data_IF_022161619908
#
_entry.id   IF_022161619908
#
_cell.length_a   1.000
_cell.length_b   1.000
_cell.length_c   1.000
_cell.angle_alpha   90.00
_cell.angle_beta   90.00
_cell.angle_gamma   90.00
#
_symmetry.space_group_name_H-M   'P 1'
#
loop_
_entity.id
_entity.type
_entity.pdbx_description
1 polymer ?
#
# COMPACT_ATOMS: atom_id res chain seq x y z
N UNK A 1 5.83 0.84 11.97
CA UNK A 1 4.70 1.80 12.65
C UNK A 1 3.27 1.09 12.03
N UNK A 2 1.96 1.07 13.08
CA UNK A 2 1.05 0.30 12.59
C UNK A 2 0.06 1.17 13.38
N UNK A 3 -1.34 0.99 12.62
CA UNK A 3 -2.49 2.10 13.04
C UNK A 3 -3.27 1.39 14.44
N UNK A 4 -3.29 -0.03 14.48
CA UNK A 4 -3.73 -0.76 15.13
C UNK A 4 -3.32 -1.29 16.15
N UNK A 5 -3.49 -0.68 17.36
CA UNK A 5 -3.28 -1.32 18.79
C UNK A 5 -3.46 -2.74 18.91
N UNK A 6 -3.78 -3.66 18.71
CA UNK A 6 -4.11 -4.91 19.11
C UNK A 6 -3.01 -5.81 17.83
N UNK A 7 -2.72 -5.30 16.46
CA UNK A 7 -1.63 -5.46 15.54
C UNK A 7 -0.17 -5.05 15.94
N UNK A 8 -0.07 -3.90 16.84
CA UNK A 8 0.79 -3.33 17.22
C UNK A 8 1.52 -4.05 18.79
N UNK A 9 0.63 -4.66 19.73
CA UNK A 9 0.50 -5.59 20.92
C UNK A 9 1.14 -6.72 19.97
N UNK A 10 0.88 -7.48 19.57
CA UNK A 10 1.06 -8.52 18.55
C UNK A 10 2.74 -8.52 18.20
N UNK A 11 2.78 -7.44 17.57
CA UNK A 11 3.91 -7.19 17.43
C UNK A 11 5.36 -6.95 18.05
N UNK A 12 4.96 -6.58 19.31
CA UNK A 12 5.77 -6.36 20.62
C UNK A 12 6.03 -7.62 20.85
N UNK A 13 5.13 -8.50 21.27
CA UNK A 13 5.00 -9.69 21.74
C UNK A 13 5.71 -10.51 20.89
N UNK A 14 6.32 -10.65 19.80
CA UNK A 14 7.79 -10.88 19.34
C UNK A 14 8.76 -10.41 19.17
N UNK A 15 8.86 -9.26 20.10
CA UNK A 15 10.26 -8.50 20.28
C UNK A 15 10.20 -7.20 19.45
N UNK A 16 9.55 -6.62 18.41
CA UNK A 16 9.38 -5.71 17.24
C UNK A 16 9.50 -4.48 18.28
N UNK A 17 10.30 -3.39 18.14
CA UNK A 17 9.45 -2.14 18.23
C UNK A 17 8.40 -1.32 17.58
N UNK A 18 7.55 -1.24 18.21
CA UNK A 18 5.92 -0.19 17.16
C UNK A 18 6.10 0.60 17.81
N UNK A 19 5.20 1.84 16.95
CA UNK A 19 4.60 2.66 17.29
C UNK A 19 3.60 2.65 16.90
N UNK A 20 2.28 3.16 17.69
CA UNK A 20 1.03 3.35 17.26
C UNK A 20 0.77 4.43 16.81
N UNK A 21 0.45 4.66 15.15
CA UNK A 21 0.21 5.70 14.65
C UNK A 21 -0.23 5.19 13.55
N UNK A 22 -0.70 6.54 12.22
CA UNK A 22 -0.52 6.19 11.05
C UNK A 22 0.63 6.47 10.27
N UNK A 23 0.60 6.20 9.12
CA UNK A 23 1.94 6.29 8.62
C UNK A 23 2.21 7.66 7.76
N UNK A 24 0.99 8.72 7.95
CA UNK A 24 0.90 9.88 7.70
C UNK A 24 1.23 10.37 8.75
N UNK A 25 0.43 10.13 9.68
CA UNK A 25 0.51 10.87 11.48
C UNK A 25 2.11 10.61 12.17
N UNK A 26 2.40 9.40 11.76
CA UNK A 26 3.62 9.25 12.89
C UNK A 26 5.05 10.40 12.42
N UNK A 27 5.61 10.57 13.90
CA UNK A 27 6.72 11.61 13.61
C UNK A 27 8.00 10.85 13.94
N UNK A 28 8.99 10.74 13.06
CA UNK A 28 10.43 10.10 12.71
C UNK A 28 11.08 10.69 13.85
N UNK A 29 11.21 11.83 14.12
CA UNK A 29 11.54 12.25 15.60
C UNK A 29 13.28 12.15 14.55
N UNK A 30 13.22 12.73 13.97
CA UNK A 30 14.51 12.57 12.86
C UNK A 30 15.23 11.70 12.68
N UNK A 31 14.76 10.41 12.76
CA UNK A 31 15.41 8.93 12.14
C UNK A 31 15.07 8.64 11.07
N UNK A 32 16.33 8.05 10.47
CA UNK A 32 15.68 7.94 9.05
C UNK A 32 16.45 6.26 8.55
N UNK A 33 16.12 5.46 7.41
CA UNK A 33 16.09 4.30 7.61
C UNK A 33 17.01 4.35 6.11
N UNK A 34 17.99 3.14 6.13
CA UNK A 34 18.41 2.45 4.74
C UNK A 34 17.01 1.59 3.97
N UNK A 35 16.14 1.34 4.53
CA UNK A 35 14.82 0.66 3.70
C UNK A 35 13.42 0.64 4.67
N UNK A 36 12.43 1.32 4.26
CA UNK A 36 11.39 1.45 4.10
C UNK A 36 10.61 0.50 3.42
N UNK A 37 9.48 -0.06 3.72
CA UNK A 37 8.90 -1.37 3.42
C UNK A 37 7.32 -1.41 4.22
N UNK A 38 6.49 -1.74 2.57
CA UNK A 38 5.33 -1.84 3.17
C UNK A 38 4.48 -2.98 2.60
N UNK A 39 4.66 -3.98 3.15
CA UNK A 39 3.97 -5.57 2.90
C UNK A 39 2.68 -5.73 2.70
N UNK A 40 1.95 -5.49 1.91
CA UNK A 40 0.35 -5.94 1.74
C UNK A 40 -0.36 -4.02 2.77
N UNK A 41 0.15 -3.51 3.34
CA UNK A 41 -0.72 -2.19 3.55
C UNK A 41 -0.27 -0.79 2.81
N UNK A 42 0.51 -0.86 1.87
CA UNK A 42 0.39 0.34 1.16
C UNK A 42 -0.90 1.04 0.77
N UNK A 43 -1.40 -0.04 0.22
CA UNK A 43 -2.93 0.53 -0.50
C UNK A 43 -4.09 1.29 0.53
N UNK A 44 -3.37 1.52 1.74
CA UNK A 44 -4.23 2.57 3.08
C UNK A 44 -3.45 3.63 3.10
N UNK A 45 -2.06 4.09 2.45
CA UNK A 45 -1.69 4.95 2.88
C UNK A 45 -2.16 6.22 1.68
N UNK A 46 -1.81 7.36 1.97
CA UNK A 46 -1.87 8.31 1.42
C UNK A 46 -1.06 8.09 -0.02
N UNK A 47 -1.36 8.00 -1.21
CA UNK A 47 -0.50 8.63 -2.12
C UNK A 47 0.31 9.21 -2.59
N UNK A 48 0.30 10.69 -2.10
CA UNK A 48 0.82 11.87 -2.36
C UNK A 48 1.99 12.20 -0.92
N UNK A 49 1.56 12.67 0.03
CA UNK A 49 2.18 12.16 1.31
C UNK A 49 2.68 11.52 1.91
N UNK A 50 2.38 10.21 1.54
CA UNK A 50 2.70 8.88 2.08
C UNK A 50 4.29 8.44 1.15
N UNK A 51 4.72 9.36 -0.31
CA UNK A 51 5.42 8.57 -0.97
C UNK A 51 6.69 9.61 -0.36
N UNK A 52 5.99 10.92 -0.48
CA UNK A 52 6.60 12.05 0.43
C UNK A 52 7.48 11.87 1.45
N UNK A 53 6.76 11.11 2.31
CA UNK A 53 7.52 10.71 3.65
C UNK A 53 8.15 9.89 3.47
N UNK A 54 7.73 8.34 2.57
CA UNK A 54 9.46 7.46 2.84
C UNK A 54 10.31 8.53 1.70
N UNK A 55 10.13 9.20 0.92
CA UNK A 55 11.80 9.56 0.27
C UNK A 55 12.65 10.75 1.70
N UNK A 56 11.40 11.27 2.48
CA UNK A 56 12.47 11.73 3.65
C UNK A 56 13.21 11.00 4.50
N UNK A 57 12.36 10.13 4.75
CA UNK A 57 12.85 8.70 5.62
C UNK A 57 13.59 8.07 5.38
N UNK A 58 14.27 8.09 3.79
CA UNK A 58 15.28 7.48 3.47
C UNK A 58 16.75 7.65 4.01
N UNK A 59 17.97 7.18 3.84
CA UNK A 59 18.93 7.72 3.45
C UNK A 59 19.44 7.81 2.43
N UNK A 60 20.65 8.39 1.78
CA UNK A 60 21.19 8.58 0.62
C UNK A 60 21.25 7.09 0.17
N UNK A 61 20.92 6.32 -1.04
CA UNK A 61 21.35 4.78 -1.13
C UNK A 61 19.71 4.26 -0.65
N UNK A 62 19.19 4.43 0.33
CA UNK A 62 18.48 4.01 0.71
C UNK A 62 17.36 3.30 -0.10
N UNK A 63 16.64 2.31 0.55
CA UNK A 63 15.53 1.40 -0.81
C UNK A 63 13.87 1.43 -0.12
N UNK A 64 12.98 2.11 -1.31
CA UNK A 64 11.45 1.68 -0.92
C UNK A 64 11.16 0.76 -1.29
N UNK A 65 10.80 -0.09 -0.74
CA UNK A 65 9.83 -1.58 -1.00
C UNK A 65 8.32 -1.88 -0.89
N UNK A 66 7.45 -2.10 -1.53
CA UNK A 66 6.42 -2.60 -2.06
C UNK A 66 5.97 -3.81 -2.25
N UNK A 67 5.77 -4.48 -1.52
CA UNK A 67 5.09 -5.91 -1.60
C UNK A 67 3.83 -6.10 -1.48
N UNK A 68 2.99 -5.80 -2.89
CA UNK A 68 1.88 -5.46 -2.80
C UNK A 68 0.99 -6.69 -3.61
N UNK A 69 -0.62 -6.93 -3.77
CA UNK A 69 -1.01 -7.69 -4.68
C UNK A 69 -2.09 -7.21 -5.15
N UNK A 70 -2.78 -7.14 -6.88
CA UNK A 70 -4.09 -6.78 -7.34
C UNK A 70 -4.74 -8.26 -7.87
N UNK A 71 -6.21 -7.87 -7.26
CA UNK A 71 -7.12 -9.10 -7.99
C UNK A 71 -7.55 -8.82 -9.87
N UNK A 72 -6.50 -9.33 -10.68
CA UNK A 72 -7.15 -9.45 -11.93
C UNK A 72 -7.36 -10.84 -11.98
N UNK A 73 -8.54 -10.84 -12.71
CA UNK A 73 -8.95 -11.78 -13.08
C UNK A 73 -8.98 -12.38 -14.28
N UNK A 74 -8.22 -13.39 -15.38
CA UNK A 74 -8.33 -13.70 -16.49
C UNK A 74 -9.22 -12.70 -17.10
N UNK A 75 -8.95 -12.00 -19.05
CA UNK A 75 -9.41 -11.39 -19.40
C UNK A 75 -10.84 -12.07 -20.15
N UNK A 76 -10.81 -13.45 -20.44
CA UNK A 76 -11.99 -13.99 -20.33
C UNK A 76 -12.59 -14.49 -20.04
N UNK A 77 -12.42 -14.26 -18.19
CA UNK A 77 -13.21 -14.21 -17.08
C UNK A 77 -13.86 -12.80 -16.30
N UNK A 78 -13.26 -11.30 -16.79
CA UNK A 78 -13.27 -10.76 -15.59
C UNK A 78 -14.87 -10.65 -16.37
N UNK A 79 -15.57 -10.04 -17.30
CA UNK A 79 -16.72 -9.94 -17.49
C UNK A 79 -18.01 -10.98 -16.82
N UNK A 80 -17.71 -12.33 -17.07
CA UNK A 80 -18.09 -13.87 -16.64
C UNK A 80 -18.45 -13.48 -14.99
N UNK A 81 -17.09 -13.32 -14.58
CA UNK A 81 -17.22 -13.22 -13.18
C UNK A 81 -18.02 -11.78 -12.81
N UNK A 82 -18.11 -10.39 -12.88
CA UNK A 82 -18.79 -9.45 -12.59
C UNK A 82 -20.02 -9.68 -12.57
N UNK A 83 -20.81 -10.33 -13.47
CA UNK A 83 -21.89 -10.64 -14.19
C UNK A 83 -22.81 -11.73 -13.01
N UNK A 84 -21.83 -12.67 -12.85
CA UNK A 84 -22.15 -13.66 -11.78
C UNK A 84 -22.15 -13.00 -10.10
N UNK A 85 -21.46 -12.35 -10.11
CA UNK A 85 -21.20 -11.56 -8.62
C UNK A 85 -22.07 -10.68 -8.48
N UNK A 86 -22.93 -9.80 -10.12
CA UNK A 86 -24.12 -9.15 -9.23
C UNK A 86 -25.41 -9.76 -9.67
N UNK A 87 -25.39 -11.15 -10.13
CA UNK A 87 -26.56 -11.57 -10.13
C UNK A 87 -26.56 -12.65 -8.66
N UNK A 88 -25.46 -13.13 -7.76
CA UNK A 88 -25.77 -13.83 -7.00
C UNK A 88 -25.42 -13.33 -5.62
N UNK A 89 -24.78 -12.32 -5.72
CA UNK A 89 -24.28 -11.29 -4.81
C UNK A 89 -24.55 -10.10 -4.55
N UNK A 90 -25.60 -9.31 -4.79
CA UNK A 90 -26.05 -7.91 -5.18
C UNK A 90 -25.79 -6.79 -4.35
N UNK A 91 -25.55 -7.40 -3.31
CA UNK A 91 -25.01 -6.28 -2.10
C UNK A 91 -23.50 -6.40 -1.81
N UNK A 92 -23.09 -7.05 -2.58
CA UNK A 92 -21.57 -6.99 -2.21
C UNK A 92 -21.09 -5.69 -2.76
N UNK A 93 -19.87 -4.98 -2.23
CA UNK A 93 -19.20 -3.80 -2.79
C UNK A 93 -18.48 -4.15 -4.11
N UNK A 94 -18.58 -5.58 -4.37
CA UNK A 94 -17.71 -6.10 -5.38
C UNK A 94 -18.61 -5.72 -7.01
N UNK A 95 -19.83 -5.90 -6.41
CA UNK A 95 -21.25 -6.14 -6.89
C UNK A 95 -21.59 -4.93 -8.05
N UNK A 96 -21.39 -4.10 -7.57
CA UNK A 96 -21.36 -2.43 -8.50
C UNK A 96 -19.93 -2.26 -9.32
N UNK A 97 -18.88 -3.02 -9.25
CA UNK A 97 -17.93 -2.39 -10.13
C UNK A 97 -17.48 -3.01 -11.16
N UNK A 98 -17.01 -2.21 -12.04
CA UNK A 98 -16.70 -2.62 -13.65
C UNK A 98 -15.91 -3.87 -13.39
N UNK A 99 -15.67 -4.41 -14.48
CA UNK A 99 -14.45 -6.12 -14.33
C UNK A 99 -13.84 -5.67 -14.44
N UNK A 100 -13.12 -5.76 -13.16
CA UNK A 100 -11.70 -5.45 -12.83
C UNK A 100 -10.46 -6.01 -13.46
N UNK A 101 -9.73 -4.94 -14.45
CA UNK A 101 -8.73 -5.15 -14.83
C UNK A 101 -7.40 -3.53 -13.73
N UNK A 102 -7.13 -3.84 -12.93
CA UNK A 102 -6.81 -3.11 -11.78
C UNK A 102 -4.83 -2.63 -12.16
N UNK A 103 -4.29 -4.11 -12.76
CA UNK A 103 -2.61 -3.78 -12.81
C UNK A 103 -2.19 -2.81 -13.30
N UNK A 104 -2.71 -1.91 -14.18
CA UNK A 104 -1.66 -1.37 -15.04
C UNK A 104 -1.83 0.35 -14.23
N UNK A 105 -2.95 0.19 -13.63
CA UNK A 105 -3.82 1.53 -13.09
C UNK A 105 -2.40 1.38 -11.96
N UNK A 106 -2.46 -0.04 -10.90
CA UNK A 106 -1.64 0.15 -10.27
C UNK A 106 0.29 0.52 -10.11
N UNK A 107 0.66 -0.29 -11.78
CA UNK A 107 1.89 -0.21 -12.24
C UNK A 107 1.87 1.58 -12.57
N UNK A 108 1.11 2.22 -12.81
CA UNK A 108 1.12 3.73 -13.13
C UNK A 108 1.43 4.21 -11.43
N UNK A 109 0.63 4.02 -10.84
CA UNK A 109 0.66 4.33 -9.08
C UNK A 109 2.01 3.77 -8.73
N UNK A 110 2.50 2.36 -9.02
CA UNK A 110 3.79 2.28 -8.07
C UNK A 110 5.33 3.39 -9.42
N UNK A 111 5.12 3.43 -10.59
CA UNK A 111 5.86 4.12 -11.25
C UNK A 111 5.94 6.14 -10.81
N UNK A 112 4.85 6.53 -10.63
CA UNK A 112 4.58 7.78 -10.23
C UNK A 112 5.29 8.38 -8.99
N UNK A 113 5.05 6.99 -7.80
CA UNK A 113 5.85 6.60 -6.58
C UNK A 113 7.52 7.07 -6.60
N UNK A 114 8.09 6.09 -7.59
CA UNK A 114 9.29 6.00 -7.73
C UNK A 114 9.71 6.96 -8.59
N UNK A 115 9.04 8.14 -9.01
CA UNK A 115 9.47 9.69 -9.47
C UNK A 115 9.37 10.23 -8.55
N UNK A 116 8.48 10.27 -7.38
CA UNK A 116 8.72 10.98 -6.36
C UNK A 116 9.61 11.02 -5.76
N UNK A 117 9.71 9.60 -5.29
CA UNK A 117 11.46 9.15 -4.61
C UNK A 117 12.73 9.87 -5.62
N UNK A 118 13.02 9.83 -6.89
CA UNK A 118 14.38 10.30 -7.32
C UNK A 118 14.05 11.62 -7.68
N UNK A 119 12.79 12.46 -7.68
CA UNK A 119 13.18 13.71 -7.76
C UNK A 119 13.67 14.31 -6.38
N UNK A 120 13.91 13.16 -4.96
CA UNK A 120 14.38 14.36 -3.70
C UNK A 120 15.26 13.51 -3.79
N UNK A 121 16.19 13.08 -4.69
CA UNK A 121 17.98 12.75 -5.08
C UNK A 121 18.11 11.65 -3.85
N UNK A 122 16.81 10.49 -3.36
CA UNK A 122 17.36 9.64 -2.83
C UNK A 122 17.10 8.28 -3.90
#
# INVERSE_FOLDING_TARGET
VEPDARMADLARSRGLPVEVATFETWQPRGRTFDLVVAAQSWHWVDPVAGAEKAAELLRPSGRFAIFGHVYEPPAALAEPLAAALRRVAPDSPLSGQPARRPLSLYEAGYEKFAATLRATGR
#
